data_IF_598257533905
#
_entry.id   IF_598257533905
#
_cell.length_a   1.000
_cell.length_b   1.000
_cell.length_c   1.000
_cell.angle_alpha   90.00
_cell.angle_beta   90.00
_cell.angle_gamma   90.00
#
_symmetry.space_group_name_H-M   'P 1'
#
loop_
_entity.id
_entity.type
_entity.pdbx_description
1 polymer ?
#
# COMPACT_ATOMS: atom_id res chain seq x y z
N UNK A 1 -19.10 7.37 -6.50
CA UNK A 1 -18.85 7.10 -4.50
C UNK A 1 -17.87 7.66 -4.26
N UNK A 2 -17.75 8.34 -2.79
CA UNK A 2 -16.78 8.70 -2.09
C UNK A 2 -15.94 8.06 -0.66
N UNK A 3 -14.74 8.32 -0.80
CA UNK A 3 -13.70 7.78 0.37
C UNK A 3 -14.57 7.79 1.56
N UNK A 4 -14.94 7.32 1.98
CA UNK A 4 -15.66 7.76 3.78
C UNK A 4 -14.72 6.97 4.76
N UNK A 5 -13.99 6.56 4.49
CA UNK A 5 -12.79 6.03 5.31
C UNK A 5 -11.70 5.43 5.48
N UNK A 6 -10.35 5.88 5.89
CA UNK A 6 -8.70 4.68 5.40
C UNK A 6 -8.59 4.75 6.77
N UNK A 7 -8.20 3.27 7.12
CA UNK A 7 -8.01 2.63 8.47
C UNK A 7 -6.59 2.03 8.11
N UNK A 8 -5.49 2.17 9.16
CA UNK A 8 -4.69 1.98 9.37
C UNK A 8 -4.36 1.08 10.34
N UNK A 9 -3.73 -0.21 9.66
CA UNK A 9 -3.86 -1.29 11.23
C UNK A 9 -2.36 -1.60 10.75
N UNK A 10 -1.41 -1.17 12.14
CA UNK A 10 -0.21 -1.63 12.61
C UNK A 10 0.26 -2.78 12.95
N UNK A 11 0.65 -4.28 11.89
CA UNK A 11 0.24 -5.35 12.55
C UNK A 11 1.69 -5.94 12.98
N UNK A 12 1.93 -6.26 13.92
CA UNK A 12 3.98 -6.83 14.04
C UNK A 12 3.89 -8.40 14.73
N UNK A 13 4.75 -9.48 14.30
CA UNK A 13 5.31 -10.00 15.36
C UNK A 13 5.84 -9.94 16.73
N UNK A 14 5.44 -11.22 17.80
CA UNK A 14 5.70 -10.34 19.22
C UNK A 14 7.03 -9.55 19.11
N UNK A 15 7.95 -10.25 18.46
CA UNK A 15 9.51 -9.66 18.85
C UNK A 15 9.99 -9.86 17.26
N UNK A 16 10.55 -8.80 16.82
CA UNK A 16 11.34 -8.20 15.54
C UNK A 16 12.75 -8.24 15.94
N UNK A 17 13.75 -8.93 15.18
CA UNK A 17 14.76 -9.34 15.12
C UNK A 17 15.40 -8.40 13.83
N UNK A 18 16.90 -8.12 14.39
CA UNK A 18 18.02 -7.45 13.65
C UNK A 18 18.08 -8.12 12.36
N UNK A 19 17.31 -8.14 10.93
CA UNK A 19 17.48 -9.34 10.29
C UNK A 19 16.78 -8.89 8.94
N UNK A 20 17.09 -8.97 7.78
CA UNK A 20 16.82 -8.25 6.42
C UNK A 20 15.63 -9.21 6.32
N UNK A 21 15.03 -9.16 7.10
CA UNK A 21 12.94 -9.61 6.39
C UNK A 21 12.13 -8.45 7.45
N UNK A 22 11.84 -8.13 5.62
CA UNK A 22 10.45 -7.10 6.00
C UNK A 22 8.87 -7.94 6.42
N UNK A 23 8.99 -9.00 6.60
CA UNK A 23 7.58 -9.92 6.57
C UNK A 23 7.47 -9.78 8.47
N UNK A 24 8.27 -9.15 9.49
CA UNK A 24 8.16 -9.62 10.93
C UNK A 24 7.34 -8.36 11.28
N UNK A 25 7.13 -7.03 10.05
CA UNK A 25 5.50 -6.26 11.21
C UNK A 25 5.34 -5.94 9.51
N UNK A 26 3.92 -5.59 9.27
CA UNK A 26 3.34 -4.36 8.06
C UNK A 26 2.07 -3.49 8.99
N UNK A 27 2.23 -2.77 7.85
CA UNK A 27 0.99 -1.82 7.43
C UNK A 27 -0.23 -2.01 6.31
N UNK A 28 -1.18 -2.55 6.93
CA UNK A 28 -2.43 -3.33 6.23
C UNK A 28 -3.55 -1.79 6.15
N UNK A 29 -4.03 -1.46 4.92
CA UNK A 29 -4.63 -0.30 4.69
C UNK A 29 -6.35 -0.56 4.28
N UNK A 30 -7.00 -0.43 4.79
CA UNK A 30 -8.67 -0.27 4.41
C UNK A 30 -9.24 0.99 3.83
N UNK A 31 -9.51 1.07 3.04
CA UNK A 31 -10.47 2.02 2.02
C UNK A 31 -11.78 1.83 2.36
N UNK A 32 -12.65 2.41 2.34
CA UNK A 32 -14.01 2.18 2.46
C UNK A 32 -14.67 3.66 1.48
N UNK A 33 -15.64 2.91 0.54
CA UNK A 33 -16.42 4.09 -0.18
C UNK A 33 -17.84 2.83 -0.57
N UNK A 34 -19.12 3.92 -0.62
CA UNK A 34 -20.45 3.39 -0.81
C UNK A 34 -20.34 2.13 -0.23
N UNK A 35 -20.14 1.47 0.51
CA UNK A 35 -20.35 0.56 1.04
C UNK A 35 -19.60 -1.13 0.21
N UNK A 36 -18.64 -1.00 -0.38
CA UNK A 36 -17.20 -1.28 -0.68
C UNK A 36 -15.57 -1.13 0.04
N UNK A 37 -15.53 -2.52 0.20
CA UNK A 37 -13.81 -2.61 1.60
C UNK A 37 -13.43 -2.79 -0.02
N UNK A 38 -11.83 -2.29 -0.19
CA UNK A 38 -10.37 -2.16 -0.61
C UNK A 38 -9.56 -2.15 0.08
N UNK A 39 -8.59 -3.56 0.21
CA UNK A 39 -7.23 -3.67 1.31
C UNK A 39 -5.81 -3.59 0.35
N UNK A 40 -4.89 -3.14 0.88
CA UNK A 40 -4.07 -2.82 0.32
C UNK A 40 -2.87 -2.85 1.43
N UNK A 41 -1.45 -2.63 1.07
CA UNK A 41 0.02 -2.79 2.76
C UNK A 41 1.26 -1.99 1.82
N UNK A 42 1.48 -1.31 2.70
CA UNK A 42 2.46 -0.67 2.79
C UNK A 42 3.83 -1.03 3.13
N UNK A 43 4.87 -1.74 2.20
CA UNK A 43 5.88 -2.14 2.54
C UNK A 43 6.71 -0.92 2.68
N UNK A 44 6.60 -0.52 4.08
CA UNK A 44 7.44 0.55 4.78
C UNK A 44 7.36 0.38 6.52
N UNK A 45 8.08 1.84 6.93
CA UNK A 45 8.00 1.61 8.63
C UNK A 45 6.80 1.96 8.91
N UNK A 46 5.79 1.22 9.80
CA UNK A 46 4.32 1.83 9.84
C UNK A 46 3.89 2.54 10.64
N UNK A 47 4.81 3.02 11.65
CA UNK A 47 5.01 4.15 12.40
C UNK A 47 5.18 5.97 12.26
N UNK A 48 5.88 5.65 11.10
CA UNK A 48 6.24 6.50 9.99
C UNK A 48 5.11 7.11 9.12
N UNK A 49 4.94 5.67 8.80
CA UNK A 49 3.44 6.12 7.33
C UNK A 49 2.53 6.05 8.33
N UNK A 50 1.94 5.97 9.30
CA UNK A 50 0.96 6.44 9.91
C UNK A 50 0.42 7.95 10.59
N UNK A 51 2.00 8.30 10.80
CA UNK A 51 2.25 9.86 10.81
C UNK A 51 2.20 10.61 9.45
N UNK A 52 2.74 10.30 8.77
CA UNK A 52 2.54 10.83 7.30
C UNK A 52 1.15 10.83 7.12
N UNK A 53 -0.08 9.97 7.33
CA UNK A 53 -1.11 10.26 7.22
C UNK A 53 -1.65 10.96 7.58
N UNK A 54 -1.54 11.44 9.13
CA UNK A 54 -2.43 12.06 9.67
C UNK A 54 -2.15 13.50 10.30
N UNK A 55 -0.65 13.41 10.13
CA UNK A 55 0.19 14.47 10.77
C UNK A 55 -0.40 15.91 10.36
N UNK A 56 -0.43 17.64 11.20
CA UNK A 56 -0.93 18.34 11.08
C UNK A 56 -0.28 19.14 9.67
N UNK A 57 -1.16 20.02 9.19
CA UNK A 57 -0.15 20.12 8.05
C UNK A 57 0.67 21.23 8.58
N UNK A 58 1.96 21.42 7.83
CA UNK A 58 2.93 21.98 7.82
C UNK A 58 2.71 23.51 6.69
N UNK A 59 2.53 22.96 5.37
CA UNK A 59 2.37 24.09 4.72
C UNK A 59 1.63 23.51 3.50
N UNK A 60 1.54 24.40 2.07
CA UNK A 60 0.80 24.30 0.91
C UNK A 60 1.47 22.50 0.34
N UNK A 61 2.57 22.54 0.29
CA UNK A 61 3.27 20.97 -0.11
C UNK A 61 3.38 20.32 0.71
N UNK A 62 3.24 20.22 2.24
CA UNK A 62 3.35 19.38 3.40
C UNK A 62 2.03 19.22 4.18
N UNK A 63 0.79 18.71 3.28
CA UNK A 63 -0.40 18.33 4.33
C UNK A 63 -0.47 16.50 4.30
N UNK A 64 -0.55 16.39 5.82
CA UNK A 64 -1.00 14.97 5.40
C UNK A 64 -1.58 14.17 4.11
N UNK A 65 -1.39 13.07 3.98
CA UNK A 65 -1.61 12.42 2.70
C UNK A 65 -3.10 12.13 3.25
N UNK A 66 -3.37 12.21 4.18
CA UNK A 66 -5.70 11.84 4.03
C UNK A 66 -5.70 12.78 3.66
N UNK A 67 -5.15 13.79 4.10
CA UNK A 67 -6.23 15.11 3.10
C UNK A 67 -6.96 15.62 1.45
N UNK A 68 -5.82 14.78 1.07
CA UNK A 68 -5.71 14.32 -0.65
C UNK A 68 -6.16 13.16 -1.00
N UNK A 69 -6.78 12.38 -0.09
CA UNK A 69 -7.67 10.77 -0.23
C UNK A 69 -9.12 11.26 0.41
N UNK A 70 -9.74 11.46 1.93
CA UNK A 70 -10.58 11.26 2.06
C UNK A 70 -11.75 12.58 1.57
N UNK A 71 -12.70 11.80 1.41
CA UNK A 71 -14.17 12.27 0.66
C UNK A 71 -14.01 12.62 -1.21
N UNK A 72 -12.40 12.48 -1.31
CA UNK A 72 -12.53 12.46 -3.06
C UNK A 72 -13.19 11.41 -3.67
N UNK A 73 -13.51 11.53 -4.70
CA UNK A 73 -14.74 10.61 -5.76
C UNK A 73 -13.48 9.01 -6.09
N UNK A 74 -14.13 8.43 -6.43
CA UNK A 74 -13.58 6.65 -6.81
C UNK A 74 -14.43 6.46 -7.43
N UNK A 75 -14.88 6.58 -9.05
CA UNK A 75 -15.85 6.18 -9.87
C UNK A 75 -15.31 5.30 -11.52
N UNK A 76 -13.90 5.57 -11.48
CA UNK A 76 -13.21 5.25 -12.19
C UNK A 76 -11.64 5.11 -12.40
N UNK A 77 -10.69 4.53 -13.06
CA UNK A 77 -9.44 4.90 -13.14
C UNK A 77 -8.70 5.93 -13.10
N UNK A 78 -9.14 6.67 -13.74
CA UNK A 78 -9.19 8.32 -13.85
C UNK A 78 -9.47 8.76 -12.42
N UNK A 79 -10.14 8.40 -11.20
CA UNK A 79 -10.03 9.07 -10.20
C UNK A 79 -8.80 8.22 -9.71
N UNK A 80 -8.65 7.64 -9.45
CA UNK A 80 -7.35 6.96 -9.20
C UNK A 80 -5.76 7.82 -9.16
N UNK A 81 -5.68 8.09 -10.57
CA UNK A 81 -4.92 8.82 -11.08
C UNK A 81 -4.82 10.60 -10.42
N UNK A 82 -5.91 10.49 -10.01
CA UNK A 82 -6.27 12.04 -9.94
C UNK A 82 -5.52 11.92 -8.59
N UNK A 83 -6.48 11.26 -7.37
CA UNK A 83 -5.93 11.06 -5.97
C UNK A 83 -4.48 11.06 -5.88
N UNK A 84 -3.74 10.09 -6.54
CA UNK A 84 -1.97 10.16 -6.60
C UNK A 84 -1.87 11.54 -7.02
N UNK A 85 -2.20 12.35 -7.87
CA UNK A 85 -1.83 13.26 -8.35
C UNK A 85 -1.82 14.81 -7.21
N UNK A 86 -3.32 14.04 -6.98
CA UNK A 86 -3.32 15.40 -5.33
C UNK A 86 -2.47 15.13 -4.74
N UNK A 87 -2.46 14.03 -4.12
CA UNK A 87 -1.18 13.77 -3.09
C UNK A 87 0.16 14.09 -3.39
N UNK A 88 0.94 13.64 -4.56
CA UNK A 88 1.72 14.14 -4.95
C UNK A 88 2.36 15.74 -4.70
N UNK A 89 1.33 16.54 -5.25
CA UNK A 89 0.94 18.24 -5.47
C UNK A 89 1.00 18.51 -4.06
N UNK A 90 0.19 17.89 -3.19
CA UNK A 90 -0.33 18.32 -1.93
C UNK A 90 0.66 17.97 -0.68
N UNK A 91 1.85 17.09 -0.77
CA UNK A 91 2.49 16.28 0.47
C UNK A 91 3.80 15.91 -0.32
N UNK A 92 4.34 16.95 -1.92
CA UNK A 92 5.92 16.67 -1.57
C UNK A 92 6.67 17.07 -1.13
N UNK A 93 6.64 17.84 -0.19
CA UNK A 93 7.70 18.36 1.11
C UNK A 93 7.39 17.61 2.09
N UNK A 94 6.54 16.20 2.06
CA UNK A 94 6.51 15.32 3.13
C UNK A 94 7.39 13.89 2.94
N UNK A 95 8.68 13.60 3.03
CA UNK A 95 8.77 12.43 2.42
C UNK A 95 8.55 11.18 2.47
N UNK A 96 8.00 10.91 3.59
CA UNK A 96 6.97 9.45 3.53
C UNK A 96 5.85 9.15 2.96
N UNK A 97 5.37 10.32 1.99
CA UNK A 97 4.28 10.44 1.42
C UNK A 97 3.99 9.46 0.39
N UNK A 98 5.37 8.79 -0.30
CA UNK A 98 4.67 7.82 -1.63
C UNK A 98 4.88 6.50 -0.58
N UNK A 99 5.45 6.33 0.59
CA UNK A 99 5.34 4.96 1.14
C UNK A 99 4.00 4.49 1.67
N UNK A 100 3.60 6.32 2.27
CA UNK A 100 2.21 6.02 2.99
C UNK A 100 0.74 5.48 1.71
N UNK A 101 0.87 6.52 0.41
CA UNK A 101 0.56 6.17 -0.43
C UNK A 101 -0.07 5.12 -1.01
N UNK A 102 1.17 4.13 -1.08
CA UNK A 102 1.34 3.06 -1.53
C UNK A 102 0.50 1.86 -1.54
N UNK A 103 0.13 2.01 -0.27
CA UNK A 103 -0.76 1.40 0.47
C UNK A 103 -2.16 1.13 -0.07
N UNK A 104 -2.59 2.95 0.07
CA UNK A 104 -3.57 3.56 -0.17
C UNK A 104 -4.25 3.03 -1.52
N UNK A 105 -3.22 3.64 -2.62
CA UNK A 105 -3.26 2.85 -3.96
C UNK A 105 -3.83 2.04 -4.17
N UNK A 106 -3.06 0.61 -3.60
CA UNK A 106 -3.05 -0.30 -3.97
C UNK A 106 -4.88 -0.51 -3.27
N UNK A 107 -5.02 -0.47 -2.34
CA UNK A 107 -6.67 -0.29 -1.87
C UNK A 107 -7.71 0.50 -3.04
N UNK A 108 -7.22 1.77 -3.19
CA UNK A 108 -8.04 1.92 -4.17
C UNK A 108 -8.44 0.94 -5.57
N UNK A 109 -7.54 0.62 -5.93
CA UNK A 109 -7.18 -0.11 -7.55
C UNK A 109 -8.25 -1.87 -6.88
N UNK A 110 -7.87 -2.18 -5.83
CA UNK A 110 -8.92 -3.50 -4.84
C UNK A 110 -10.37 -3.02 -4.74
N UNK A 111 -10.64 -2.05 -4.18
CA UNK A 111 -11.90 -1.74 -3.80
C UNK A 111 -12.88 -1.05 -5.91
N UNK A 112 -12.21 -0.76 -6.82
CA UNK A 112 -12.96 -0.62 -7.54
C UNK A 112 -12.80 -1.73 -8.55
N UNK A 113 -12.14 -2.53 -8.20
CA UNK A 113 -11.97 -3.77 -8.46
C UNK A 113 -13.36 -4.82 -8.43
N UNK A 114 -13.90 -4.40 -6.90
CA UNK A 114 -14.55 -5.28 -6.56
C UNK A 114 -16.16 -4.10 -6.45
N UNK A 115 -15.81 -3.03 -6.75
CA UNK A 115 -17.08 -2.42 -7.27
C UNK A 115 -17.50 -2.95 -8.81
N UNK A 116 -16.48 -2.48 -9.60
CA UNK A 116 -17.01 -3.00 -11.09
C UNK A 116 -16.73 -4.75 -10.80
N UNK A 117 -16.54 -5.48 -10.61
CA UNK A 117 -16.87 -6.81 -10.54
C UNK A 117 -15.85 -7.31 -11.65
N UNK A 118 -14.95 -6.86 -11.50
CA UNK A 118 -13.77 -6.94 -12.44
C UNK A 118 -11.98 -6.83 -12.03
N UNK A 119 -11.20 -8.06 -12.21
CA UNK A 119 -10.01 -7.92 -11.55
C UNK A 119 -9.28 -6.79 -12.12
N UNK A 120 -8.15 -6.58 -11.06
CA UNK A 120 -7.43 -5.52 -11.10
C UNK A 120 -6.19 -5.40 -12.43
N UNK A 121 -5.90 -6.57 -13.07
CA UNK A 121 -5.03 -6.35 -13.79
C UNK A 121 -6.04 -6.05 -15.33
N UNK A 122 -7.19 -6.36 -15.26
CA UNK A 122 -8.03 -5.47 -16.48
C UNK A 122 -8.41 -4.29 -16.53
N UNK A 123 -8.01 -4.00 -15.34
CA UNK A 123 -8.53 -2.24 -14.86
C UNK A 123 -7.05 -1.87 -14.95
N UNK A 124 -5.53 -2.13 -15.06
CA UNK A 124 -4.60 -1.83 -16.04
C UNK A 124 -4.98 -2.27 -17.20
N UNK A 125 -5.71 -2.25 -18.11
CA UNK A 125 -5.29 -2.80 -19.06
C UNK A 125 -4.73 -4.20 -20.14
N UNK A 126 -4.56 -4.97 -19.06
CA UNK A 126 -3.94 -6.23 -19.29
C UNK A 126 -5.54 -6.96 -19.97
N UNK A 127 -4.51 -7.76 -21.06
CA UNK A 127 -5.73 -8.52 -21.68
C UNK A 127 -5.96 -9.90 -21.36
N UNK A 128 -5.01 -10.07 -20.44
CA UNK A 128 -5.00 -11.68 -19.80
C UNK A 128 -3.91 -11.59 -18.80
N UNK A 129 -4.58 -12.44 -17.93
CA UNK A 129 -3.80 -12.83 -17.29
C UNK A 129 -2.58 -14.00 -17.60
N UNK A 130 -1.35 -14.23 -16.82
CA UNK A 130 -0.17 -14.80 -18.11
C UNK A 130 0.26 -15.79 -16.16
N UNK A 131 0.56 -17.05 -16.08
CA UNK A 131 1.41 -17.74 -15.14
C UNK A 131 2.83 -17.04 -15.22
N UNK A 132 2.98 -16.81 -14.02
CA UNK A 132 4.52 -16.11 -13.42
C UNK A 132 5.37 -17.47 -13.32
N UNK A 133 6.63 -17.32 -13.01
CA UNK A 133 7.45 -18.62 -12.83
C UNK A 133 7.80 -17.79 -11.59
N UNK A 134 7.08 -18.51 -9.71
CA UNK A 134 7.83 -17.91 -8.93
C UNK A 134 9.72 -18.36 -8.75
N UNK A 135 10.10 -17.43 -7.99
CA UNK A 135 11.53 -18.27 -7.67
C UNK A 135 11.22 -18.11 -5.59
N UNK A 136 11.67 -18.29 -5.03
CA UNK A 136 12.15 -18.53 -4.22
C UNK A 136 13.12 -17.89 -3.56
N UNK A 137 12.68 -16.73 -2.90
CA UNK A 137 13.39 -15.22 -2.50
C UNK A 137 13.85 -16.15 -0.95
N UNK A 138 15.34 -16.04 -0.45
CA UNK A 138 15.38 -16.45 1.04
C UNK A 138 16.72 -15.79 1.39
N UNK A 139 16.37 -15.60 2.71
CA UNK A 139 17.80 -14.63 3.32
C UNK A 139 18.76 -16.01 3.49
N UNK A 140 20.11 -15.61 3.47
CA UNK A 140 21.44 -16.48 3.93
C UNK A 140 20.87 -16.76 4.98
N UNK A 141 21.40 -18.29 4.87
CA UNK A 141 21.85 -18.62 6.26
C UNK A 141 23.33 -18.38 7.02
N UNK A 142 23.51 -18.05 7.99
CA UNK A 142 24.83 -17.82 9.23
C UNK A 142 25.90 -18.65 8.45
N UNK A 143 25.89 -19.74 7.96
CA UNK A 143 26.74 -20.63 7.19
C UNK A 143 26.31 -20.87 5.36
N UNK A 144 27.64 -21.62 4.73
CA UNK A 144 27.12 -22.11 3.70
C UNK A 144 26.29 -23.34 3.53
N UNK A 145 27.13 -23.95 4.48
CA UNK A 145 25.68 -25.61 4.99
C UNK A 145 24.71 -25.10 5.09
N UNK A 146 24.15 -24.24 5.69
CA UNK A 146 22.75 -24.16 6.26
C UNK A 146 21.97 -23.50 4.80
N UNK A 147 22.96 -22.51 4.10
CA UNK A 147 22.36 -22.22 2.64
C UNK A 147 22.04 -23.32 1.56
N UNK A 148 23.07 -24.13 1.54
CA UNK A 148 22.91 -25.36 1.09
C UNK A 148 21.11 -26.33 1.42
N UNK A 149 21.38 -26.46 3.04
CA UNK A 149 19.88 -26.88 3.21
C UNK A 149 18.61 -26.44 3.01
N UNK A 150 18.82 -24.89 3.25
CA UNK A 150 17.74 -23.93 2.45
C UNK A 150 17.22 -24.11 0.67
N UNK A 151 18.19 -24.20 0.13
CA UNK A 151 18.54 -24.63 -1.01
C UNK A 151 17.94 -26.06 -1.50
N UNK A 152 18.01 -26.79 -0.61
CA UNK A 152 17.28 -28.11 -0.93
C UNK A 152 16.23 -28.53 -0.30
N UNK A 153 15.52 -27.68 0.63
CA UNK A 153 14.15 -27.58 0.78
C UNK A 153 12.94 -27.64 0.00
#
# INVERSE_FOLDING_TARGET
MKIESVDFFYLSMPEVLDIGDGSQDLLLVRVEAGGVVGWGECEASPLTSIAALVTPMSHSACKPVLASVLGERIDDVGDIAWIGALVRANSLDLLQADHTFSGIDIALWDLLGKRLDAPVWELLGVDKPRPKRPYASQLFGDTPEETLRLARA
#
